data_IF_412523841515
#
_entry.id   IF_412523841515
#
_cell.length_a   1.000
_cell.length_b   1.000
_cell.length_c   1.000
_cell.angle_alpha   90.00
_cell.angle_beta   90.00
_cell.angle_gamma   90.00
#
_symmetry.space_group_name_H-M   'P 1'
#
loop_
_entity.id
_entity.type
_entity.pdbx_description
1 polymer ?
#
# COMPACT_ATOMS: atom_id res chain seq x y z
N UNK A 1 -20.86 -0.23 -51.78
CA UNK A 1 -19.52 -0.49 -51.06
C UNK A 1 -20.02 -1.01 -49.71
N UNK A 2 -20.52 -2.25 -48.99
CA UNK A 2 -20.76 -2.70 -47.87
C UNK A 2 -20.09 -2.04 -46.73
N UNK A 3 -20.74 -1.74 -45.77
CA UNK A 3 -19.64 -1.05 -44.64
C UNK A 3 -19.68 -2.57 -43.51
N UNK A 4 -18.59 -3.75 -43.82
CA UNK A 4 -18.81 -4.60 -42.93
C UNK A 4 -18.38 -4.51 -42.04
N UNK A 5 -19.50 -4.64 -40.83
CA UNK A 5 -19.21 -4.38 -39.57
C UNK A 5 -18.40 -5.69 -39.27
N UNK A 6 -16.99 -5.68 -38.63
CA UNK A 6 -16.98 -7.00 -38.22
C UNK A 6 -17.46 -7.02 -36.92
N UNK A 7 -18.00 -8.51 -37.06
CA UNK A 7 -19.05 -8.56 -35.79
C UNK A 7 -17.11 -9.42 -34.65
N UNK A 8 -17.49 -8.37 -33.26
CA UNK A 8 -16.13 -8.92 -32.99
C UNK A 8 -16.84 -10.34 -31.93
N UNK A 9 -16.00 -11.58 -32.53
CA UNK A 9 -16.27 -12.93 -32.29
C UNK A 9 -16.04 -12.86 -30.58
N UNK A 10 -17.12 -12.87 -29.94
CA UNK A 10 -16.80 -12.96 -28.30
C UNK A 10 -16.11 -14.63 -28.39
N UNK A 11 -14.97 -13.99 -27.62
CA UNK A 11 -13.18 -14.69 -27.09
C UNK A 11 -13.63 -15.94 -26.51
N UNK A 12 -13.87 -17.14 -27.31
CA UNK A 12 -14.00 -18.41 -27.15
C UNK A 12 -12.78 -19.07 -26.17
N UNK A 13 -13.19 -19.20 -24.26
CA UNK A 13 -12.20 -19.57 -23.45
C UNK A 13 -12.57 -20.86 -22.94
N UNK A 14 -11.20 -21.79 -23.11
CA UNK A 14 -11.69 -23.15 -22.56
C UNK A 14 -12.11 -23.18 -20.88
N UNK A 15 -12.35 -24.21 -20.64
CA UNK A 15 -12.86 -24.22 -19.21
C UNK A 15 -11.40 -24.39 -18.34
N UNK A 16 -11.10 -24.96 -18.89
CA UNK A 16 -9.43 -24.96 -18.08
C UNK A 16 -9.08 -23.65 -17.62
N UNK A 17 -8.32 -22.82 -18.90
CA UNK A 17 -8.67 -21.62 -19.28
C UNK A 17 -9.30 -20.94 -18.22
N UNK A 18 -10.67 -20.74 -18.00
CA UNK A 18 -11.29 -19.55 -17.07
C UNK A 18 -11.71 -20.39 -15.59
N UNK A 19 -10.69 -21.51 -15.46
CA UNK A 19 -10.79 -21.44 -13.73
C UNK A 19 -9.84 -21.30 -13.64
N UNK A 20 -8.53 -21.11 -14.24
CA UNK A 20 -7.06 -20.82 -14.32
C UNK A 20 -7.43 -18.88 -14.11
N UNK A 21 -7.80 -18.56 -14.59
CA UNK A 21 -8.33 -17.21 -14.27
C UNK A 21 -9.27 -16.68 -13.47
N UNK A 22 -9.86 -17.48 -13.30
CA UNK A 22 -10.90 -17.22 -11.83
C UNK A 22 -9.83 -17.47 -10.29
N UNK A 23 -9.15 -18.38 -10.68
CA UNK A 23 -7.89 -18.75 -9.60
C UNK A 23 -6.93 -17.80 -9.44
N UNK A 24 -6.67 -17.05 -10.42
CA UNK A 24 -5.99 -15.65 -10.40
C UNK A 24 -6.70 -14.33 -9.82
N UNK A 25 -7.95 -14.23 -10.40
CA UNK A 25 -8.74 -12.91 -10.22
C UNK A 25 -8.72 -13.55 -8.41
N UNK A 26 -9.15 -14.46 -7.62
CA UNK A 26 -9.51 -14.38 -6.64
C UNK A 26 -8.35 -14.54 -5.56
N UNK A 27 -7.31 -15.20 -6.43
CA UNK A 27 -5.57 -14.52 -5.64
C UNK A 27 -5.53 -13.32 -5.72
N UNK A 28 -5.35 -12.64 -6.72
CA UNK A 28 -5.54 -10.84 -6.81
C UNK A 28 -5.82 -10.18 -5.36
N UNK A 29 -7.26 -10.53 -5.39
CA UNK A 29 -8.15 -10.34 -4.09
C UNK A 29 -7.85 -10.52 -3.01
N UNK A 30 -7.18 -11.45 -2.78
CA UNK A 30 -6.55 -12.43 -1.42
C UNK A 30 -5.54 -11.27 -1.25
N UNK A 31 -4.47 -11.12 -2.11
CA UNK A 31 -3.13 -10.28 -2.00
C UNK A 31 -4.00 -8.83 -1.49
N UNK A 32 -4.74 -8.05 -2.30
CA UNK A 32 -5.10 -6.82 -2.16
C UNK A 32 -5.38 -6.64 -0.56
N UNK A 33 -6.83 -7.97 -0.06
CA UNK A 33 -7.24 -7.57 1.07
C UNK A 33 -6.46 -8.50 2.09
N UNK A 34 -5.53 -8.73 1.82
CA UNK A 34 -4.65 -9.66 3.09
C UNK A 34 -5.19 -10.35 3.30
N UNK A 35 -5.85 -11.49 2.77
CA UNK A 35 -6.97 -12.78 2.79
C UNK A 35 -7.85 -12.26 4.65
N UNK A 36 -8.55 -11.20 4.46
CA UNK A 36 -9.25 -10.67 5.14
C UNK A 36 -10.95 -11.31 4.40
N UNK A 37 -11.34 -12.37 5.07
CA UNK A 37 -12.74 -13.00 4.26
C UNK A 37 -14.07 -12.39 4.44
N UNK A 38 -13.76 -10.69 4.54
CA UNK A 38 -14.91 -9.56 4.86
C UNK A 38 -16.38 -10.01 6.05
N UNK A 39 -15.94 -11.09 7.18
CA UNK A 39 -16.67 -11.61 8.04
C UNK A 39 -17.15 -10.35 8.92
N UNK A 40 -15.61 -10.65 9.41
CA UNK A 40 -15.68 -9.79 11.03
C UNK A 40 -14.88 -8.43 10.70
N UNK A 41 -14.69 -7.45 11.76
CA UNK A 41 -14.57 -5.74 11.89
C UNK A 41 -12.92 -6.11 12.37
N UNK A 42 -12.02 -5.68 11.96
CA UNK A 42 -10.27 -5.97 11.93
C UNK A 42 -10.58 -4.82 13.66
N UNK A 43 -11.28 -3.98 14.09
CA UNK A 43 -11.49 -3.29 15.07
C UNK A 43 -10.53 -4.14 16.38
N UNK A 44 -11.30 -5.27 16.86
CA UNK A 44 -11.42 -6.24 17.60
C UNK A 44 -10.13 -6.50 17.76
N UNK A 45 -9.17 -6.79 16.81
CA UNK A 45 -7.80 -7.19 16.43
C UNK A 45 -6.67 -6.51 16.59
N UNK A 46 -7.05 -4.88 17.18
CA UNK A 46 -5.97 -3.72 17.27
C UNK A 46 -5.30 -2.83 16.10
N UNK A 47 -4.50 -2.07 16.40
CA UNK A 47 -3.84 -1.63 15.23
C UNK A 47 -3.07 -2.82 14.51
N UNK A 48 -3.72 -3.32 13.32
CA UNK A 48 -2.90 -4.04 12.61
C UNK A 48 -1.70 -3.82 12.04
N UNK A 49 -0.62 -4.75 11.56
CA UNK A 49 0.78 -3.98 11.23
C UNK A 49 0.62 -3.61 10.12
N UNK A 50 -0.54 -4.21 8.85
CA UNK A 50 -0.89 -3.97 8.01
C UNK A 50 -2.31 -4.49 7.69
N UNK A 51 -3.45 -4.19 6.74
CA UNK A 51 -4.65 -4.40 6.41
C UNK A 51 -5.03 -3.50 5.38
N UNK A 52 -6.15 -3.99 4.73
CA UNK A 52 -6.93 -3.51 3.34
C UNK A 52 -7.66 -2.30 4.13
N UNK A 53 -7.38 -1.39 4.24
CA UNK A 53 -8.38 0.06 4.33
C UNK A 53 -9.26 0.90 3.35
N UNK A 54 -10.57 1.03 3.55
CA UNK A 54 -11.31 1.93 2.59
C UNK A 54 -12.00 2.77 3.20
N UNK A 55 -11.43 4.51 2.68
CA UNK A 55 -12.56 5.34 2.75
C UNK A 55 -14.05 5.60 2.49
N UNK A 56 -15.05 6.03 3.18
CA UNK A 56 -16.42 6.24 2.70
C UNK A 56 -16.67 7.65 2.78
N UNK A 57 -16.60 7.90 0.91
CA UNK A 57 -16.97 9.44 0.98
C UNK A 57 -18.45 10.52 1.61
N UNK A 58 -19.48 9.15 1.43
CA UNK A 58 -20.27 9.50 1.96
C UNK A 58 -20.48 9.39 3.33
N UNK A 59 -19.66 9.41 3.99
CA UNK A 59 -20.10 9.08 5.29
C UNK A 59 -18.97 10.72 5.79
N UNK A 60 -17.69 10.24 5.45
CA UNK A 60 -16.46 11.04 5.88
C UNK A 60 -15.88 11.99 4.75
N UNK A 61 -16.45 12.67 4.49
CA UNK A 61 -16.19 13.43 3.10
C UNK A 61 -14.65 13.94 3.06
N UNK A 62 -14.58 14.75 3.93
CA UNK A 62 -13.66 15.04 5.13
C UNK A 62 -11.86 14.42 5.15
N UNK A 63 -12.06 13.15 4.48
CA UNK A 63 -11.34 11.88 4.52
C UNK A 63 -10.53 11.52 6.19
N UNK A 64 -11.26 11.79 6.83
CA UNK A 64 -10.62 11.78 8.57
C UNK A 64 -11.05 10.06 9.24
N UNK A 65 -11.34 9.23 8.46
CA UNK A 65 -11.44 7.94 8.95
C UNK A 65 -11.61 6.90 7.89
N UNK A 66 -11.16 5.63 8.27
CA UNK A 66 -10.96 4.61 7.79
C UNK A 66 -11.81 3.35 8.04
N UNK A 67 -12.00 2.65 6.78
CA UNK A 67 -12.80 1.12 7.40
C UNK A 67 -12.39 -0.05 6.85
N UNK A 68 -12.26 -1.02 7.49
CA UNK A 68 -11.54 -2.27 7.08
C UNK A 68 -12.77 -3.13 6.29
N UNK A 69 -12.27 -4.17 5.71
CA UNK A 69 -13.28 -5.19 4.51
C UNK A 69 -14.38 -5.27 4.72
N UNK A 70 -14.63 -6.19 6.14
CA UNK A 70 -15.79 -6.28 6.36
C UNK A 70 -17.00 -5.19 6.76
N UNK A 71 -16.37 -3.80 6.58
CA UNK A 71 -16.89 -2.67 7.43
C UNK A 71 -17.41 -1.93 5.97
N UNK A 72 -16.65 -2.15 4.78
CA UNK A 72 -16.98 -1.60 3.43
C UNK A 72 -18.29 -2.35 3.22
N UNK A 73 -18.08 -3.82 2.62
CA UNK A 73 -18.93 -5.06 2.66
C UNK A 73 -20.24 -4.56 3.43
N UNK A 74 -20.53 -4.80 4.89
CA UNK A 74 -21.34 -4.52 5.28
C UNK A 74 -22.44 -3.09 5.90
N UNK A 75 -21.22 -2.40 6.19
CA UNK A 75 -22.35 -1.29 6.75
C UNK A 75 -22.50 -0.30 5.78
N UNK A 76 -21.21 -0.23 4.60
CA UNK A 76 -21.16 1.10 3.66
C UNK A 76 -21.36 0.94 2.10
N UNK A 77 -21.81 -0.67 2.41
CA UNK A 77 -22.90 -1.07 0.90
C UNK A 77 -23.65 -0.19 0.77
N UNK A 78 -23.44 0.24 -0.57
CA UNK A 78 -24.15 0.83 -1.49
C UNK A 78 -23.66 3.05 -1.59
N UNK A 79 -23.05 2.75 -0.39
CA UNK A 79 -21.89 4.24 -0.30
C UNK A 79 -20.65 4.57 -1.62
N UNK A 80 -20.76 5.79 -1.97
CA UNK A 80 -18.94 6.15 -2.33
C UNK A 80 -18.38 5.57 -1.68
N UNK A 81 -17.11 4.66 -1.97
CA UNK A 81 -15.87 4.25 -1.11
C UNK A 81 -14.90 4.51 -2.02
N UNK A 82 -13.79 5.08 -1.44
CA UNK A 82 -12.56 4.45 -2.14
C UNK A 82 -11.69 3.95 -1.50
N UNK A 83 -11.14 2.42 -2.33
CA UNK A 83 -9.98 1.66 -1.79
C UNK A 83 -8.72 2.47 -1.51
N UNK A 84 -8.12 2.32 -0.44
CA UNK A 84 -6.81 2.39 -0.19
C UNK A 84 -5.44 1.55 0.12
N UNK A 85 -5.80 0.48 -0.42
CA UNK A 85 -5.12 -0.93 -0.01
C UNK A 85 -4.67 -1.39 1.23
N UNK A 86 -3.87 -1.66 1.60
CA UNK A 86 -3.09 -1.86 2.91
C UNK A 86 -2.50 -0.78 3.40
N UNK A 87 -2.95 0.17 4.55
CA UNK A 87 -2.22 0.60 5.26
C UNK A 87 -1.74 0.37 6.63
N UNK A 88 -0.55 1.24 7.09
CA UNK A 88 0.21 0.81 8.14
C UNK A 88 -0.85 0.73 9.82
N UNK A 89 -0.54 -0.07 10.32
CA UNK A 89 -0.59 -0.04 11.75
C UNK A 89 -2.25 0.94 12.27
N UNK A 90 -2.94 0.84 11.73
CA UNK A 90 -4.25 1.49 11.27
C UNK A 90 -5.32 0.23 12.04
N UNK A 91 -6.86 0.84 12.47
CA UNK A 91 -8.09 0.27 13.45
C UNK A 91 -8.90 0.55 12.51
N UNK A 92 -9.70 -0.29 12.70
CA UNK A 92 -11.41 0.34 11.66
C UNK A 92 -11.93 1.69 12.35
N UNK A 93 -12.19 2.87 12.24
CA UNK A 93 -13.29 3.53 12.23
C UNK A 93 -14.37 3.52 12.75
N UNK A 94 -14.94 2.54 11.41
CA UNK A 94 -16.64 2.53 11.30
C UNK A 94 -17.42 2.52 12.05
N UNK A 95 -18.51 3.41 12.69
CA UNK A 95 -19.39 3.79 13.93
C UNK A 95 -18.38 4.04 15.10
N UNK A 96 -17.48 4.59 15.17
CA UNK A 96 -17.06 5.49 16.11
C UNK A 96 -17.46 7.40 15.63
N UNK A 97 -16.89 8.13 16.59
CA UNK A 97 -17.60 9.68 16.08
C UNK A 97 -17.60 10.43 15.12
N UNK A 98 -16.87 9.95 14.08
CA UNK A 98 -16.73 10.10 12.78
C UNK A 98 -17.77 9.73 12.14
N UNK A 99 -18.92 9.05 12.59
CA UNK A 99 -19.88 8.96 11.87
C UNK A 99 -21.13 9.02 12.22
N UNK A 100 -20.89 10.01 13.36
CA UNK A 100 -22.03 10.54 14.39
C UNK A 100 -23.18 9.45 15.27
N UNK A 101 -24.50 9.46 15.07
CA UNK A 101 -25.38 8.56 15.54
C UNK A 101 -25.27 7.25 14.62
N UNK A 102 -24.16 6.71 13.87
CA UNK A 102 -24.14 5.58 13.31
C UNK A 102 -23.12 4.45 13.65
N UNK A 103 -23.87 3.48 14.37
CA UNK A 103 -23.10 2.50 14.52
C UNK A 103 -22.60 1.26 13.71
N UNK A 104 -21.36 0.51 13.85
CA UNK A 104 -21.10 -0.81 13.01
C UNK A 104 -22.31 -1.71 13.21
N UNK A 105 -22.78 -2.15 12.29
CA UNK A 105 -23.11 -3.56 12.30
C UNK A 105 -23.18 -4.98 12.75
N UNK A 106 -21.42 -4.67 12.48
CA UNK A 106 -20.65 -6.05 13.13
C UNK A 106 -20.03 -6.11 13.98
N UNK A 107 -19.24 -5.02 14.93
CA UNK A 107 -19.02 -4.65 16.08
C UNK A 107 -19.36 -3.39 16.72
N UNK A 108 -19.90 -3.52 16.90
CA UNK A 108 -21.40 -1.88 18.28
C UNK A 108 -20.03 -1.91 19.27
N UNK A 109 -19.99 -0.65 19.82
CA UNK A 109 -18.94 -0.19 21.15
C UNK A 109 -18.04 -0.13 21.24
N UNK A 110 -17.11 0.76 20.16
CA UNK A 110 -15.94 1.66 20.21
C UNK A 110 -15.53 2.40 21.11
N UNK A 111 -14.10 2.49 20.73
CA UNK A 111 -13.58 3.98 21.57
C UNK A 111 -13.94 5.24 20.74
N UNK A 112 -14.02 6.37 21.34
CA UNK A 112 -14.66 7.02 20.81
C UNK A 112 -13.70 7.52 19.38
N UNK A 113 -12.56 7.70 19.14
CA UNK A 113 -11.59 7.82 18.66
C UNK A 113 -10.67 6.87 18.52
N UNK A 114 -9.87 6.35 17.06
CA UNK A 114 -8.69 5.68 16.56
C UNK A 114 -7.35 6.74 17.01
N UNK A 115 -6.74 7.12 17.95
CA UNK A 115 -6.08 8.26 18.24
C UNK A 115 -4.71 8.30 17.28
N UNK A 116 -4.08 6.91 17.47
CA UNK A 116 -2.89 6.02 16.45
C UNK A 116 -2.97 6.14 14.56
N UNK A 117 -4.01 6.32 14.39
CA UNK A 117 -4.67 5.84 12.95
C UNK A 117 -3.89 7.59 12.24
N UNK A 118 -3.27 7.51 11.01
CA UNK A 118 -3.08 8.40 10.21
C UNK A 118 -3.72 8.86 9.36
N UNK A 119 -3.98 9.63 8.38
CA UNK A 119 -4.60 9.91 7.44
C UNK A 119 -4.02 10.65 6.67
N UNK A 120 -3.59 10.69 5.33
CA UNK A 120 -3.24 11.64 4.33
C UNK A 120 -4.70 11.69 3.06
N UNK A 121 -4.14 12.51 2.00
CA UNK A 121 -5.50 12.80 1.45
C UNK A 121 -5.84 12.07 0.26
N UNK A 122 -5.26 10.71 0.76
CA UNK A 122 -5.80 9.59 -0.47
C UNK A 122 -7.69 9.07 0.64
N UNK A 123 -7.36 9.36 1.80
CA UNK A 123 -8.60 9.37 2.29
C UNK A 123 -9.70 10.28 1.97
N UNK A 124 -9.51 10.96 0.78
CA UNK A 124 -10.38 12.22 0.40
C UNK A 124 -11.25 11.45 -1.23
N UNK A 125 -9.96 10.70 -1.54
CA UNK A 125 -9.79 10.36 -2.79
C UNK A 125 -8.89 10.69 -3.51
N UNK A 126 -8.17 11.68 -3.10
CA UNK A 126 -6.85 12.32 -3.91
C UNK A 126 -5.44 11.63 -3.40
N UNK A 127 -4.57 11.87 -5.01
CA UNK A 127 -3.13 11.21 -4.73
C UNK A 127 -2.49 12.09 -5.70
N UNK A 128 -1.00 11.89 -5.31
CA UNK A 128 0.27 12.34 -5.39
C UNK A 128 -0.07 14.03 -5.81
N UNK A 129 1.14 14.15 -5.87
CA UNK A 129 1.72 16.02 -5.53
C UNK A 129 0.73 16.81 -6.20
N UNK A 130 0.18 16.22 -7.56
CA UNK A 130 -0.97 17.00 -8.15
C UNK A 130 -2.20 16.90 -7.55
N UNK A 131 -2.82 16.32 -6.95
CA UNK A 131 -3.94 15.94 -5.95
C UNK A 131 -4.94 15.49 -6.90
N UNK A 132 -4.61 14.85 -7.95
CA UNK A 132 -6.02 14.64 -8.92
C UNK A 132 -6.49 13.01 -8.25
N UNK A 133 -7.90 13.13 -8.36
CA UNK A 133 -8.76 11.63 -7.75
C UNK A 133 -7.84 10.49 -8.67
N UNK A 134 -8.34 9.45 -8.18
CA UNK A 134 -7.89 7.65 -8.62
C UNK A 134 -9.23 6.80 -8.65
N UNK A 135 -10.08 6.49 -9.54
CA UNK A 135 -9.79 6.53 -11.48
C UNK A 135 -9.79 7.76 -11.72
N UNK A 136 -8.86 8.46 -11.85
CA UNK A 136 -9.37 10.20 -13.02
C UNK A 136 -10.42 10.41 -13.77
N UNK A 137 -11.43 11.01 -14.12
CA UNK A 137 -12.60 10.98 -14.66
C UNK A 137 -11.75 12.24 -16.07
N UNK A 138 -10.80 12.77 -16.00
CA UNK A 138 -10.32 13.02 -17.12
C UNK A 138 -9.04 12.79 -17.43
N UNK A 139 -9.33 11.69 -17.78
CA UNK A 139 -8.25 10.51 -18.36
C UNK A 139 -8.84 9.13 -19.02
N UNK A 140 -8.24 9.17 -20.46
CA UNK A 140 -8.90 7.98 -21.16
C UNK A 140 -8.27 6.69 -20.70
N UNK A 141 -7.57 6.79 -20.28
CA UNK A 141 -6.46 5.54 -19.61
C UNK A 141 -6.08 5.87 -18.41
N UNK A 142 -6.45 5.00 -17.35
CA UNK A 142 -5.52 4.86 -16.13
C UNK A 142 -4.04 4.58 -16.21
N UNK A 143 -3.17 5.07 -15.52
CA UNK A 143 -2.16 4.54 -15.41
C UNK A 143 -1.30 3.89 -13.76
N UNK A 144 -0.85 3.05 -14.37
CA UNK A 144 0.14 2.42 -12.58
C UNK A 144 0.24 3.71 -11.98
N UNK A 145 0.62 3.82 -10.33
CA UNK A 145 0.60 4.63 -9.66
C UNK A 145 2.06 3.92 -8.74
N UNK A 146 2.76 4.46 -7.93
CA UNK A 146 3.98 4.10 -7.20
C UNK A 146 3.49 4.32 -5.60
N UNK A 147 3.03 3.42 -5.22
CA UNK A 147 3.20 3.89 -3.41
C UNK A 147 4.67 3.83 -2.70
N UNK A 148 4.68 4.90 -2.07
CA UNK A 148 6.04 4.78 -1.17
C UNK A 148 5.56 4.21 0.40
N UNK A 149 6.57 3.61 0.38
CA UNK A 149 6.44 3.00 1.44
C UNK A 149 6.47 3.80 2.83
N UNK A 150 6.82 4.80 3.08
CA UNK A 150 7.02 5.74 4.29
C UNK A 150 5.53 6.57 4.42
N UNK A 151 4.80 7.12 3.78
CA UNK A 151 3.61 8.18 3.67
C UNK A 151 2.71 7.53 3.14
N UNK A 152 2.62 6.66 2.56
CA UNK A 152 1.48 5.28 1.83
C UNK A 152 0.72 6.24 0.80
N UNK A 153 1.42 7.54 0.29
CA UNK A 153 0.57 8.41 -0.67
C UNK A 153 1.83 7.54 -1.76
N UNK A 154 0.28 7.75 -3.11
CA UNK A 154 0.67 6.88 -4.27
C UNK A 154 0.88 8.03 -5.05
N UNK A 155 1.76 7.99 -6.50
CA UNK A 155 2.70 8.39 -6.80
C UNK A 155 2.84 8.16 -8.35
N UNK A 156 2.10 9.29 -9.43
CA UNK A 156 2.19 8.90 -10.98
C UNK A 156 3.52 9.52 -11.29
N UNK A 157 4.14 8.63 -12.43
CA UNK A 157 5.90 8.51 -12.63
C UNK A 157 6.37 9.90 -12.72
N UNK A 158 5.31 10.55 -13.81
CA UNK A 158 5.86 12.03 -13.81
C UNK A 158 6.26 13.08 -13.07
N UNK A 159 5.45 12.79 -12.01
CA UNK A 159 5.57 13.64 -10.51
C UNK A 159 6.86 12.89 -9.67
N UNK A 160 7.41 12.30 -10.02
CA UNK A 160 8.49 11.59 -8.97
C UNK A 160 9.65 12.49 -9.34
N UNK A 161 9.73 13.72 -10.25
CA UNK A 161 10.59 14.50 -10.21
C UNK A 161 12.44 13.56 -10.71
N UNK A 162 11.96 12.49 -11.82
CA UNK A 162 13.03 12.12 -12.51
C UNK A 162 13.80 12.84 -13.75
N UNK A 163 14.33 12.50 -13.94
CA UNK A 163 14.93 13.27 -15.53
C UNK A 163 14.25 12.27 -16.99
N UNK A 164 14.05 11.22 -16.75
CA UNK A 164 13.41 10.48 -17.20
C UNK A 164 12.51 9.05 -16.84
N UNK A 165 11.73 8.58 -17.35
CA UNK A 165 10.92 7.21 -16.57
C UNK A 165 12.07 5.77 -16.91
N UNK A 166 12.92 5.98 -17.91
CA UNK A 166 13.74 4.64 -17.62
C UNK A 166 14.96 5.12 -16.73
N UNK A 167 14.70 5.79 -15.54
CA UNK A 167 15.08 5.88 -14.06
C UNK A 167 14.58 4.98 -12.90
N UNK A 168 13.25 4.45 -13.76
CA UNK A 168 12.47 3.69 -12.63
C UNK A 168 13.26 2.15 -13.20
N UNK A 169 13.74 1.35 -12.13
CA UNK A 169 14.44 -0.18 -12.35
C UNK A 169 13.10 -1.19 -12.72
N UNK A 170 12.95 -0.81 -14.35
CA UNK A 170 12.38 -2.62 -14.92
C UNK A 170 13.23 -3.39 -15.63
N UNK A 171 12.62 -4.20 -15.82
CA UNK A 171 12.86 -5.59 -16.56
C UNK A 171 13.25 -5.46 -18.10
N UNK A 172 12.81 -6.62 -19.10
CA UNK A 172 12.37 -6.26 -20.31
C UNK A 172 11.61 -6.69 -20.26
N UNK A 173 10.62 -7.12 -19.51
CA UNK A 173 8.90 -7.43 -19.55
C UNK A 173 8.32 -6.29 -18.91
N UNK A 174 8.84 -5.23 -18.41
CA UNK A 174 8.22 -4.38 -17.60
C UNK A 174 8.11 -4.38 -15.80
N UNK A 175 8.35 -5.45 -15.75
CA UNK A 175 8.18 -5.69 -14.22
C UNK A 175 9.36 -5.02 -13.45
N UNK A 176 8.86 -4.68 -11.60
CA UNK A 176 9.65 -3.82 -10.84
C UNK A 176 10.65 -4.73 -10.35
N UNK A 177 12.35 -4.01 -10.47
CA UNK A 177 13.72 -4.73 -10.05
C UNK A 177 13.79 -3.83 -8.40
N UNK A 178 12.71 -3.74 -7.76
CA UNK A 178 12.58 -3.07 -6.56
C UNK A 178 11.45 -3.75 -5.34
N UNK A 179 11.75 -3.04 -4.68
CA UNK A 179 10.96 -3.61 -3.30
C UNK A 179 9.85 -2.71 -2.54
N UNK A 180 10.26 -1.91 -2.43
CA UNK A 180 10.09 -0.32 -1.93
C UNK A 180 10.30 0.88 -2.44
N UNK A 181 9.47 1.59 -2.72
CA UNK A 181 9.69 3.57 -3.33
C UNK A 181 9.66 3.80 -2.25
N UNK A 182 10.29 5.16 -2.11
CA UNK A 182 10.56 5.96 -0.99
C UNK A 182 10.43 7.52 -2.39
N UNK A 183 9.48 8.90 -1.89
CA UNK A 183 9.15 9.57 -2.88
C UNK A 183 9.84 10.84 -2.21
N UNK A 184 9.80 11.72 -3.45
CA UNK A 184 11.01 12.58 -3.10
C UNK A 184 10.85 13.26 -1.66
N UNK A 185 9.80 14.06 -1.05
CA UNK A 185 9.88 14.41 -0.09
C UNK A 185 10.35 13.53 1.40
N UNK A 186 10.17 12.21 1.19
CA UNK A 186 10.35 10.88 1.88
C UNK A 186 11.97 10.85 1.49
N UNK A 187 12.45 10.64 0.81
CA UNK A 187 13.76 11.04 1.03
C UNK A 187 14.76 11.84 2.09
N UNK A 188 14.02 12.98 2.29
CA UNK A 188 14.54 13.64 3.20
C UNK A 188 14.71 13.07 4.46
N UNK A 189 13.75 12.29 4.82
CA UNK A 189 13.60 11.62 6.42
C UNK A 189 14.62 10.22 5.87
N UNK A 190 14.55 9.72 5.19
CA UNK A 190 15.05 8.54 4.82
C UNK A 190 16.87 8.90 3.93
N UNK A 191 17.42 10.19 4.26
CA UNK A 191 18.86 10.52 3.53
C UNK A 191 19.86 9.33 3.87
N UNK A 192 19.84 9.14 5.52
CA UNK A 192 21.11 7.86 5.97
C UNK A 192 21.34 6.86 5.17
N UNK A 193 20.24 6.29 3.88
CA UNK A 193 20.07 5.51 3.26
C UNK A 193 21.31 5.66 2.56
N UNK A 194 21.61 6.41 1.98
CA UNK A 194 22.80 6.79 1.22
C UNK A 194 24.14 6.53 2.11
N UNK A 195 24.24 5.94 3.34
CA UNK A 195 25.23 5.62 3.77
C UNK A 195 25.39 4.38 4.17
N UNK A 196 24.11 3.57 3.35
CA UNK A 196 24.15 2.00 3.01
C UNK A 196 24.92 1.57 1.94
N UNK A 197 25.99 0.05 1.84
CA UNK A 197 26.69 -0.23 0.37
C UNK A 197 25.60 -0.12 -0.70
N UNK A 198 26.01 0.06 -1.75
CA UNK A 198 24.86 0.35 -3.30
C UNK A 198 24.03 -1.20 -3.30
N UNK A 199 24.15 -2.57 -2.58
CA UNK A 199 23.18 -3.78 -3.20
C UNK A 199 21.67 -3.31 -2.05
N UNK A 200 21.68 -2.15 -1.67
CA UNK A 200 20.03 -2.24 -1.05
C UNK A 200 19.46 -1.10 -2.04
N UNK A 201 19.94 -0.65 -2.90
CA UNK A 201 19.66 0.01 -4.42
C UNK A 201 19.11 -0.80 -5.35
N UNK A 202 18.38 -0.58 -5.89
CA UNK A 202 17.63 -1.54 -7.35
C UNK A 202 18.70 -0.94 -8.41
N UNK A 203 19.02 -1.71 -9.22
CA UNK A 203 19.61 -1.31 -10.49
C UNK A 203 18.86 -1.48 -11.91
N UNK A 204 18.66 0.18 -12.35
CA UNK A 204 18.37 0.28 -12.99
C UNK A 204 19.06 0.16 -14.84
N UNK A 205 18.85 0.26 -16.05
CA UNK A 205 19.76 0.25 -16.93
C UNK A 205 19.89 1.62 -17.30
N UNK A 206 21.40 1.43 -16.54
CA UNK A 206 22.61 2.45 -16.89
C UNK A 206 22.67 2.54 -18.54
N UNK A 207 22.15 3.62 -19.10
CA UNK A 207 22.94 4.18 -20.22
C UNK A 207 24.63 4.23 -19.84
N UNK A 208 25.32 3.28 -20.80
CA UNK A 208 26.90 3.87 -20.88
C UNK A 208 26.80 4.96 -20.91
N UNK A 209 27.98 5.87 -19.88
CA UNK A 209 28.18 6.99 -20.03
C UNK A 209 29.22 6.96 -21.38
N UNK A 210 28.73 8.03 -22.02
CA UNK A 210 30.01 8.48 -23.81
C UNK A 210 31.27 8.35 -23.23
N UNK A 211 32.14 7.37 -23.48
CA UNK A 211 33.50 7.43 -23.47
C UNK A 211 34.63 8.89 -24.02
N UNK A 212 34.39 9.96 -23.85
CA UNK A 212 34.93 10.77 -24.23
C UNK A 212 36.70 10.61 -24.67
N UNK A 213 36.71 10.42 -26.15
CA UNK A 213 38.07 9.98 -27.26
C UNK A 213 38.62 11.58 -27.27
N UNK A 214 39.18 12.21 -26.77
CA UNK A 214 39.94 13.42 -27.36
C UNK A 214 41.15 13.22 -28.32
N UNK A 215 41.21 13.80 -29.38
CA UNK A 215 41.90 13.58 -30.34
C UNK A 215 41.72 15.05 -31.07
N UNK A 216 43.06 16.19 -31.26
CA UNK A 216 43.22 17.13 -31.60
C UNK A 216 44.22 16.95 -32.50
N UNK A 217 44.57 18.06 -33.80
CA UNK A 217 45.31 18.21 -34.70
C UNK A 217 44.87 17.63 -35.60
N UNK A 218 44.45 18.20 -36.71
CA UNK A 218 44.95 19.46 -37.24
C UNK A 218 45.78 20.02 -38.77
N UNK A 219 45.87 21.06 -39.57
CA UNK A 219 46.35 21.39 -40.58
C UNK A 219 45.90 21.17 -42.06
N UNK A 220 45.47 21.81 -43.14
CA UNK A 220 45.69 23.09 -43.52
C UNK A 220 44.63 23.40 -44.84
N UNK A 221 43.90 24.62 -44.77
CA UNK A 221 44.01 25.62 -45.63
C UNK A 221 42.74 24.78 -47.00
N UNK A 222 41.68 25.75 -47.79
CA UNK A 222 42.50 27.40 -48.07
C UNK A 222 41.15 27.60 -48.61
N UNK A 223 41.15 29.15 -49.10
CA UNK A 223 40.45 30.16 -49.42
C UNK A 223 39.99 30.30 -50.71
N UNK A 224 39.13 31.49 -51.04
CA UNK A 224 39.27 32.72 -51.05
C UNK A 224 38.35 33.71 -50.38
N UNK A 225 38.62 35.46 -50.73
CA UNK A 225 37.96 35.75 -50.13
C UNK A 225 37.35 37.73 -51.19
N UNK A 226 36.59 37.95 -51.84
CA UNK A 226 36.54 39.38 -51.53
C UNK A 226 34.38 39.67 -51.96
N UNK A 227 35.05 40.71 -51.16
CA UNK A 227 33.22 41.44 -51.59
C UNK A 227 33.71 43.12 -52.07
N UNK A 228 32.24 43.07 -52.40
CA UNK A 228 32.51 44.75 -53.02
C UNK A 228 30.49 45.41 -52.69
N UNK A 229 30.56 46.81 -52.46
CA UNK A 229 29.53 47.56 -52.20
C UNK A 229 28.97 47.84 -53.49
N UNK A 230 27.86 48.61 -53.56
CA UNK A 230 27.16 50.19 -53.71
C UNK A 230 25.85 49.66 -53.85
N UNK A 231 25.67 50.82 -54.03
CA UNK A 231 23.89 50.99 -53.99
C UNK A 231 23.25 51.48 -55.25
N UNK A 232 21.67 52.17 -55.22
CA UNK A 232 21.29 52.58 -54.78
C UNK A 232 19.68 52.93 -56.06
N UNK A 233 18.42 53.03 -55.09
CA UNK A 233 17.12 53.49 -55.91
C UNK A 233 16.13 52.95 -56.91
N UNK A 234 14.97 53.09 -57.26
CA UNK A 234 14.00 53.21 -56.00
C UNK A 234 12.57 52.59 -56.51
N UNK A 235 11.76 52.71 -56.16
CA UNK A 235 10.71 53.93 -55.65
C UNK A 235 9.49 53.91 -54.78
N UNK A 236 8.98 54.98 -54.60
CA UNK A 236 7.63 55.57 -53.60
C UNK A 236 6.57 54.51 -54.18
N UNK A 237 5.48 54.47 -53.79
CA UNK A 237 4.98 54.64 -52.09
C UNK A 237 3.54 54.51 -51.95
N UNK A 238 2.74 54.66 -50.52
CA UNK A 238 2.34 55.67 -49.54
C UNK A 238 1.62 55.53 -48.35
N UNK A 239 1.75 56.01 -46.93
CA UNK A 239 0.67 56.56 -46.15
C UNK A 239 -0.31 55.60 -45.91
N UNK A 240 -0.61 55.33 -45.02
CA UNK A 240 -1.96 55.55 -43.99
C UNK A 240 -2.70 56.77 -43.72
N UNK A 241 -3.85 56.54 -43.24
CA UNK A 241 -4.19 57.70 -42.83
C UNK A 241 -5.19 57.06 -41.48
N UNK A 242 -6.04 58.29 -40.64
CA UNK A 242 -6.20 58.49 -39.05
C UNK A 242 -7.98 58.46 -39.25
N UNK A 243 -8.18 57.84 -37.59
CA UNK A 243 -9.43 58.84 -36.99
C UNK A 243 -11.20 58.67 -37.02
N UNK A 244 -11.32 58.17 -36.13
CA UNK A 244 -12.95 58.36 -35.57
C UNK A 244 -14.11 58.15 -36.31
N UNK A 245 -15.52 58.38 -34.95
CA UNK A 245 -16.62 58.15 -34.81
C UNK A 245 -17.37 56.41 -34.79
N UNK A 246 -18.60 56.53 -34.22
CA UNK A 246 -18.97 56.71 -33.13
C UNK A 246 -20.75 56.41 -32.54
N UNK A 247 -20.70 56.55 -31.31
CA UNK A 247 -21.72 56.09 -30.69
C UNK A 247 -22.08 55.43 -29.56
N UNK A 248 -22.46 55.06 -28.29
CA UNK A 248 -23.40 55.59 -27.94
C UNK A 248 -24.85 54.72 -28.03
N UNK A 249 -25.53 54.32 -27.16
CA UNK A 249 -26.15 54.15 -25.49
C UNK A 249 -25.39 53.35 -24.61
N UNK A 250 -25.20 52.92 -23.50
CA UNK A 250 -26.09 53.51 -22.10
C UNK A 250 -27.64 52.35 -22.44
N UNK A 251 -27.72 51.82 -21.07
CA UNK A 251 -27.52 52.54 -19.45
C UNK A 251 -27.13 51.02 -18.94
N UNK A 252 -26.57 50.61 -17.68
CA UNK A 252 -27.05 51.21 -16.60
C UNK A 252 -27.96 50.54 -15.60
N UNK A 253 -28.28 50.55 -13.96
CA UNK A 253 -26.79 51.21 -13.00
C UNK A 253 -27.67 50.32 -11.36
N UNK A 254 -26.87 49.52 -10.93
CA UNK A 254 -25.40 50.18 -9.72
C UNK A 254 -24.68 48.69 -9.39
N UNK A 255 -23.68 48.96 -8.88
CA UNK A 255 -22.83 50.14 -7.19
C UNK A 255 -22.95 49.98 -6.04
N UNK A 256 -21.87 49.36 -5.22
CA UNK A 256 -20.70 49.84 -5.74
C UNK A 256 -19.81 49.70 -4.48
N UNK A 257 -18.23 49.88 -4.79
CA UNK A 257 -17.54 50.41 -3.82
C UNK A 257 -17.10 49.66 -2.31
N UNK A 258 -16.31 48.75 -2.55
CA UNK A 258 -14.61 49.19 -2.44
C UNK A 258 -13.76 50.03 -1.16
N UNK A 259 -13.14 49.28 -0.56
CA UNK A 259 -12.21 49.68 -0.22
C UNK A 259 -10.69 48.76 -0.45
N UNK A 260 -9.40 49.65 -0.07
CA UNK A 260 -8.10 48.86 -0.30
C UNK A 260 -7.60 48.75 1.13
N UNK A 261 -6.03 48.12 0.44
CA UNK A 261 -4.66 47.76 1.57
C UNK A 261 -5.05 46.40 1.77
N UNK A 262 -3.87 45.24 2.40
CA UNK A 262 -2.84 45.10 1.69
C UNK A 262 -1.65 45.50 2.67
N UNK A 263 -1.22 44.11 3.06
CA UNK A 263 -0.23 43.95 3.52
C UNK A 263 0.42 42.35 3.53
N UNK A 264 1.72 42.00 3.78
CA UNK A 264 2.38 40.49 4.32
C UNK A 264 2.99 40.57 5.04
N UNK A 265 3.49 39.08 5.51
CA UNK A 265 4.64 38.60 5.96
C UNK A 265 5.13 38.62 7.62
N UNK A 266 4.79 37.23 7.69
CA UNK A 266 5.67 36.11 8.87
C UNK A 266 5.55 36.23 10.28
N UNK A 267 5.12 35.25 10.82
CA UNK A 267 6.39 34.76 11.51
C UNK A 267 5.78 34.92 13.39
N UNK A 268 6.50 33.44 13.30
CA UNK A 268 6.90 33.36 15.06
C UNK A 268 5.42 32.53 15.88
N UNK A 269 5.98 31.40 16.49
CA UNK A 269 5.31 31.42 17.95
C UNK A 269 5.42 31.92 19.17
N UNK A 270 4.81 31.75 20.08
CA UNK A 270 5.26 31.62 21.67
C UNK A 270 4.49 31.27 22.16
N UNK A 271 4.58 30.35 23.56
CA UNK A 271 3.87 29.82 24.36
C UNK A 271 2.86 30.43 25.32
N UNK A 272 1.61 30.14 25.54
CA UNK A 272 1.44 30.31 27.38
C UNK A 272 0.04 29.12 26.99
N UNK A 273 -1.07 28.32 27.89
CA UNK A 273 -0.74 28.47 29.40
C UNK A 273 -1.77 26.76 29.64
N UNK A 274 -1.51 26.10 30.74
CA UNK A 274 -1.97 25.08 31.47
C UNK A 274 -2.48 25.62 32.78
N UNK A 275 -4.00 25.86 33.28
CA UNK A 275 -4.21 26.01 34.50
C UNK A 275 -4.11 24.63 35.32
N UNK A 276 -3.70 25.19 36.42
CA UNK A 276 -3.32 23.68 37.86
C UNK A 276 -4.99 23.95 39.03
N UNK A 277 -4.91 22.89 39.46
CA UNK A 277 -5.91 22.87 40.73
C UNK A 277 -5.30 21.94 41.56
N UNK A 278 -5.21 22.15 42.81
CA UNK A 278 -4.30 21.92 44.29
C UNK A 278 -4.84 21.25 44.84
N UNK A 279 -4.52 19.95 45.80
CA UNK A 279 -4.36 19.95 47.24
C UNK A 279 -4.05 18.16 47.27
N UNK A 280 -3.67 17.60 48.23
CA UNK A 280 -2.91 17.86 49.35
C UNK A 280 -2.03 17.33 50.03
N UNK A 281 -1.47 17.42 50.80
CA UNK A 281 -1.03 16.35 51.90
C UNK A 281 0.99 16.56 52.38
N UNK A 282 1.24 16.13 53.46
CA UNK A 282 3.07 16.26 53.55
C UNK A 282 3.25 15.51 54.27
N UNK A 283 5.10 15.67 54.75
CA UNK A 283 5.71 14.94 55.41
C UNK A 283 6.16 13.17 55.76
N UNK A 284 7.03 12.73 55.85
CA UNK A 284 8.45 13.05 56.21
C UNK A 284 9.06 12.32 57.14
N UNK A 285 10.70 11.98 56.90
CA UNK A 285 11.58 11.51 57.74
C UNK A 285 11.61 9.45 56.90
N UNK A 286 12.93 9.59 57.54
CA UNK A 286 14.09 9.98 57.75
C UNK A 286 15.78 9.09 57.45
N UNK A 287 16.55 9.37 57.39
CA UNK A 287 17.52 8.72 56.97
C UNK A 287 18.35 7.63 58.23
N UNK A 288 18.89 6.83 57.60
CA UNK A 288 19.74 5.70 58.10
C UNK A 288 20.74 5.41 57.29
N UNK A 289 21.84 5.24 57.97
CA UNK A 289 23.20 4.70 57.12
C UNK A 289 23.54 3.01 58.00
N UNK A 290 23.65 1.96 57.45
CA UNK A 290 25.41 1.37 57.40
C UNK A 290 25.59 0.53 57.07
N UNK A 291 27.11 0.47 56.15
CA UNK A 291 27.54 -0.06 56.06
C UNK A 291 27.96 -1.91 56.38
N UNK A 292 27.98 -3.18 55.80
CA UNK A 292 29.12 -3.49 56.20
C UNK A 292 29.16 -4.83 54.82
N UNK A 293 30.21 -5.35 54.09
CA UNK A 293 30.72 -6.11 53.20
C UNK A 293 31.92 -7.33 54.06
N UNK A 294 32.01 -8.31 53.28
CA UNK A 294 32.96 -9.11 53.20
C UNK A 294 33.13 -10.21 51.92
N UNK A 295 34.18 -9.62 51.17
CA UNK A 295 34.65 -10.89 49.69
C UNK A 295 34.78 -12.18 49.95
N UNK A 296 34.64 -12.87 48.48
CA UNK A 296 35.67 -14.22 48.35
C UNK A 296 34.68 -15.40 48.31
N UNK A 297 33.97 -16.02 46.96
CA UNK A 297 35.37 -17.09 46.42
C UNK A 297 34.41 -17.02 45.15
N UNK A 298 35.44 -17.23 44.09
CA UNK A 298 35.29 -17.63 42.80
C UNK A 298 35.07 -19.62 42.76
N UNK A 299 34.18 -19.58 41.81
CA UNK A 299 34.67 -21.02 40.95
C UNK A 299 33.72 -20.95 39.16
N UNK A 300 34.98 -21.49 38.48
CA UNK A 300 34.21 -21.31 37.21
C UNK A 300 34.61 -23.16 36.68
N UNK A 301 33.71 -23.63 36.06
CA UNK A 301 33.78 -24.40 35.03
C UNK A 301 32.28 -25.06 34.21
N UNK A 302 32.57 -24.02 32.72
CA UNK A 302 31.79 -24.77 31.60
C UNK A 302 32.04 -26.22 31.42
N UNK A 303 30.93 -26.31 30.49
CA UNK A 303 30.25 -27.82 29.83
C UNK A 303 28.79 -28.02 29.76
N UNK A 304 27.83 -27.55 28.69
CA UNK A 304 27.77 -28.25 27.45
C UNK A 304 27.45 -29.48 27.49
N UNK A 305 26.23 -29.82 26.39
CA UNK A 305 25.38 -30.35 25.72
C UNK A 305 23.90 -31.20 26.22
N UNK A 306 23.27 -30.42 25.64
CA UNK A 306 21.77 -31.38 25.33
C UNK A 306 22.02 -33.10 25.56
N UNK A 307 20.59 -33.39 26.06
CA UNK A 307 19.91 -34.34 25.26
C UNK A 307 18.50 -34.88 25.71
N UNK A 308 17.39 -34.36 24.86
CA UNK A 308 15.96 -35.07 25.19
C UNK A 308 15.56 -35.33 26.62
N UNK A 309 14.14 -34.49 26.62
CA UNK A 309 12.51 -35.48 26.18
C UNK A 309 12.21 -36.38 27.22
N UNK A 310 11.01 -35.75 28.02
CA UNK A 310 9.88 -36.81 28.87
C UNK A 310 8.84 -36.04 29.23
N UNK A 311 7.50 -36.73 29.02
CA UNK A 311 6.08 -36.33 29.35
C UNK A 311 5.84 -36.95 30.56
N UNK A 312 4.64 -35.75 31.02
CA UNK A 312 3.65 -36.47 32.42
C UNK A 312 2.74 -35.32 32.39
N UNK A 313 1.52 -36.14 32.59
CA UNK A 313 0.39 -34.93 33.01
C UNK A 313 0.46 -34.80 34.71
N UNK A 314 -0.36 -33.58 35.11
CA UNK A 314 -1.34 -33.85 35.77
C UNK A 314 -2.45 -32.59 36.42
N UNK A 315 -3.46 -32.61 36.39
CA UNK A 315 -4.58 -31.64 36.56
C UNK A 315 -4.17 -30.22 37.84
N UNK A 316 -4.32 -29.25 37.37
CA UNK A 316 -5.54 -28.40 38.12
C UNK A 316 -5.23 -27.20 39.06
N UNK A 317 -5.85 -26.11 38.94
CA UNK A 317 -6.04 -25.15 40.16
C UNK A 317 -6.44 -23.61 39.90
N UNK A 318 -7.46 -23.00 39.94
CA UNK A 318 -7.86 -21.82 39.27
C UNK A 318 -7.57 -20.36 39.80
N UNK A 319 -7.49 -19.61 38.87
CA UNK A 319 -7.40 -17.81 39.55
C UNK A 319 -7.12 -17.12 40.31
N UNK A 320 -6.33 -16.19 40.36
CA UNK A 320 -6.93 -14.56 40.49
C UNK A 320 -6.05 -14.02 40.40
N UNK A 321 -5.69 -12.55 39.08
CA UNK A 321 -5.24 -11.34 39.65
C UNK A 321 -4.15 -10.91 40.17
N UNK A 322 -3.36 -10.40 38.96
CA UNK A 322 -3.00 -8.75 39.18
C UNK A 322 -2.34 -8.24 40.53
N UNK A 323 -0.60 -7.93 40.20
CA UNK A 323 -0.12 -6.68 40.22
C UNK A 323 1.40 -6.89 39.26
N UNK A 324 1.49 -5.30 38.84
CA UNK A 324 2.78 -5.29 38.53
C UNK A 324 3.85 -5.49 39.05
N UNK A 325 5.21 -5.59 38.07
CA UNK A 325 6.84 -5.86 38.68
C UNK A 325 7.58 -5.09 37.87
N UNK A 326 7.10 -3.78 37.74
CA UNK A 326 8.30 -2.94 37.15
C UNK A 326 10.07 -3.61 37.72
N UNK A 327 10.52 -4.01 37.02
CA UNK A 327 11.98 -3.98 37.48
C UNK A 327 12.81 -4.40 35.63
N UNK A 328 13.56 -3.08 35.77
CA UNK A 328 14.64 -2.78 34.44
C UNK A 328 15.45 -3.56 34.54
N UNK A 329 15.24 -4.97 33.66
CA UNK A 329 17.15 -5.76 33.10
C UNK A 329 17.78 -4.28 33.09
N UNK A 330 18.55 -3.75 33.97
CA UNK A 330 20.30 -3.26 32.72
C UNK A 330 20.54 -4.26 32.30
N UNK A 331 20.23 -4.12 31.24
CA UNK A 331 20.89 -4.43 29.67
C UNK A 331 22.00 -4.71 30.04
N UNK A 332 23.17 -5.74 29.42
CA UNK A 332 24.69 -5.29 29.66
C UNK A 332 24.75 -4.38 27.93
N UNK A 333 25.74 -3.26 28.40
CA UNK A 333 25.79 -2.85 26.91
C UNK A 333 26.72 -3.44 26.47
N UNK A 334 26.27 -4.26 25.69
CA UNK A 334 27.05 -5.39 24.23
C UNK A 334 27.03 -4.07 23.14
N UNK A 335 28.11 -3.34 23.71
CA UNK A 335 28.08 -2.29 22.20
C UNK A 335 28.48 -2.51 20.89
N UNK A 336 27.05 -3.16 20.37
CA UNK A 336 27.09 -3.27 18.62
C UNK A 336 27.74 -2.82 17.71
N UNK A 337 28.78 -2.43 17.22
CA UNK A 337 29.55 -1.71 16.51
C UNK A 337 28.61 -1.49 15.36
N UNK A 338 28.64 0.42 15.16
CA UNK A 338 27.59 0.29 14.35
C UNK A 338 27.93 0.17 12.62
N UNK A 339 26.86 -0.48 12.00
CA UNK A 339 27.51 -1.08 10.12
C UNK A 339 27.58 0.26 9.33
N UNK A 340 27.16 1.09 9.88
CA UNK A 340 27.43 2.57 8.82
C UNK A 340 28.79 3.34 9.21
N UNK A 341 29.67 2.36 10.62
CA UNK A 341 30.93 3.11 11.48
C UNK A 341 30.46 4.60 11.44
N UNK A 342 29.63 5.03 11.70
CA UNK A 342 28.93 6.66 11.39
C UNK A 342 27.92 6.73 12.13
N UNK A 343 27.95 8.46 13.31
CA UNK A 343 26.67 8.77 13.86
C UNK A 343 25.21 9.23 12.74
N UNK A 344 24.14 8.45 12.83
CA UNK A 344 23.24 8.63 11.97
C UNK A 344 22.24 9.82 11.91
N UNK A 345 22.40 10.13 13.06
CA UNK A 345 21.86 11.45 13.94
C UNK A 345 22.99 12.71 13.79
N UNK A 346 24.58 12.82 13.50
CA UNK A 346 24.84 13.54 13.10
C UNK A 346 24.94 13.93 11.66
N UNK A 347 24.90 12.59 10.81
CA UNK A 347 25.03 13.06 9.44
C UNK A 347 24.02 14.06 8.51
N UNK A 348 24.52 14.55 7.84
CA UNK A 348 23.66 15.87 7.06
C UNK A 348 23.20 15.51 5.83
N UNK A 349 21.75 15.83 5.08
CA UNK A 349 21.68 15.46 3.93
C UNK A 349 22.72 15.99 3.10
N UNK A 350 23.82 15.04 2.90
CA UNK A 350 25.08 15.45 1.62
C UNK A 350 23.82 15.95 0.15
N UNK A 351 23.04 15.00 -0.29
CA UNK A 351 23.01 15.10 -1.79
C UNK A 351 21.60 15.56 -1.80
N UNK A 352 20.98 15.79 -2.89
CA UNK A 352 19.50 16.72 -3.11
C UNK A 352 18.47 15.79 -2.91
N UNK A 353 17.28 15.95 -2.87
CA UNK A 353 16.50 14.84 -2.36
C UNK A 353 15.71 14.51 -3.53
N UNK A 354 15.70 13.49 -4.00
CA UNK A 354 15.36 12.52 -5.05
C UNK A 354 14.53 11.08 -4.89
N UNK A 355 13.63 10.86 -5.71
CA UNK A 355 12.78 9.44 -5.67
C UNK A 355 13.78 8.43 -5.19
N UNK A 356 13.71 6.93 -4.05
CA UNK A 356 14.28 6.04 -4.10
C UNK A 356 13.88 4.73 -4.42
N UNK A 357 14.65 4.03 -5.28
CA UNK A 357 14.12 2.72 -5.21
C UNK A 357 14.63 1.62 -4.53
N UNK A 358 14.32 0.72 -3.77
CA UNK A 358 15.10 -0.04 -3.27
C UNK A 358 15.03 -1.39 -3.34
N UNK A 359 16.13 -2.07 -3.39
CA UNK A 359 16.31 -3.93 -3.83
C UNK A 359 15.58 -4.73 -2.99
N UNK A 360 15.69 -6.07 -3.34
CA UNK A 360 14.43 -6.74 -2.75
C UNK A 360 15.00 -7.49 -1.35
N UNK A 361 15.06 -7.29 -0.12
CA UNK A 361 15.71 -7.62 0.95
C UNK A 361 15.99 -6.14 1.80
N UNK A 362 16.01 -4.90 1.41
CA UNK A 362 17.01 -3.99 1.42
C UNK A 362 16.62 -3.87 3.53
N UNK A 363 15.44 -3.69 4.06
CA UNK A 363 15.11 -3.96 5.29
C UNK A 363 16.32 -4.88 6.19
N UNK A 364 16.81 -5.73 5.32
CA UNK A 364 17.56 -6.44 6.49
C UNK A 364 19.43 -6.04 6.46
N UNK A 365 19.23 -5.33 5.77
CA UNK A 365 20.65 -4.24 5.73
C UNK A 365 20.71 -3.72 6.71
N UNK A 366 19.92 -2.79 7.12
CA UNK A 366 19.13 -1.99 8.29
C UNK A 366 20.21 -2.34 9.54
N UNK A 367 21.12 -1.21 9.91
CA UNK A 367 21.73 -1.77 11.51
C UNK A 367 20.74 -1.31 12.66
N UNK A 368 20.47 -2.18 13.09
CA UNK A 368 19.74 -2.33 14.80
C UNK A 368 20.35 -1.77 15.54
N UNK A 369 21.58 -1.20 15.92
CA UNK A 369 22.12 -0.61 16.98
C UNK A 369 21.82 0.28 18.01
N UNK A 370 21.72 0.29 19.20
CA UNK A 370 21.18 1.26 20.19
C UNK A 370 21.04 2.51 19.66
N UNK A 371 21.92 3.37 18.77
CA UNK A 371 22.42 4.44 17.90
C UNK A 371 21.11 4.71 16.92
N UNK A 372 21.27 3.99 16.18
CA UNK A 372 20.18 3.75 15.05
C UNK A 372 18.52 3.37 15.20
N UNK A 373 18.91 2.15 15.70
CA UNK A 373 17.19 2.03 16.63
C UNK A 373 16.54 3.30 17.24
N UNK A 374 16.96 4.05 17.95
CA UNK A 374 16.51 5.29 18.98
C UNK A 374 16.29 6.77 17.56
N UNK A 375 17.25 6.92 16.68
CA UNK A 375 17.09 7.47 15.65
C UNK A 375 15.80 7.14 14.71
N UNK A 376 15.22 5.88 14.37
CA UNK A 376 14.27 5.37 13.88
C UNK A 376 12.92 5.88 14.79
N UNK A 377 13.20 5.81 15.97
CA UNK A 377 12.05 6.06 16.76
C UNK A 377 11.92 7.65 16.78
N UNK A 378 13.01 8.31 16.52
CA UNK A 378 12.95 9.70 16.61
C UNK A 378 12.56 10.33 15.40
N UNK A 379 12.60 9.95 14.61
CA UNK A 379 12.19 9.83 12.83
C UNK A 379 10.42 9.19 13.00
N UNK A 380 10.26 8.61 14.18
CA UNK A 380 8.58 7.70 13.46
C UNK A 380 9.12 6.62 12.34
N UNK A 381 10.14 6.12 12.29
CA UNK A 381 10.44 5.07 10.87
C UNK A 381 10.70 3.67 11.55
N UNK A 382 10.20 3.29 13.13
CA UNK A 382 10.94 2.02 13.45
C UNK A 382 10.01 0.74 12.53
N UNK A 383 9.14 1.03 11.75
CA UNK A 383 8.77 0.22 10.80
C UNK A 383 9.21 -0.07 9.76
N UNK A 384 10.59 0.69 9.44
CA UNK A 384 11.46 -0.22 8.08
C UNK A 384 12.38 -1.27 8.64
N UNK A 385 13.01 -0.92 10.01
CA UNK A 385 13.15 -2.13 10.31
C UNK A 385 12.48 -3.98 10.99
N UNK A 386 11.12 -3.64 10.54
CA UNK A 386 9.76 -4.71 11.18
C UNK A 386 9.88 -5.35 9.64
N UNK A 387 9.88 -6.76 9.67
CA UNK A 387 9.55 -7.52 8.99
C UNK A 387 8.12 -8.08 9.00
N UNK A 388 7.21 -7.58 9.80
CA UNK A 388 5.44 -7.56 9.90
C UNK A 388 5.13 -6.96 9.11
N UNK A 389 5.69 -5.58 8.10
CA UNK A 389 5.51 -4.42 7.85
C UNK A 389 5.65 -4.30 6.24
N UNK A 390 6.11 -5.05 5.63
CA UNK A 390 6.83 -5.34 4.10
C UNK A 390 5.33 -5.46 3.30
N UNK A 391 4.96 -4.97 2.06
CA UNK A 391 4.09 -5.37 1.33
C UNK A 391 4.21 -7.15 0.99
N UNK A 392 5.08 -7.55 0.84
CA UNK A 392 6.01 -8.92 0.57
C UNK A 392 5.35 -9.81 1.55
N UNK A 393 5.44 -9.55 3.23
CA UNK A 393 5.03 -10.08 3.68
C UNK A 393 3.16 -10.19 4.56
N UNK A 394 2.65 -8.96 3.80
CA UNK A 394 1.33 -9.09 3.87
C UNK A 394 0.90 -10.35 3.15
N UNK A 395 1.33 -10.05 1.58
CA UNK A 395 0.85 -11.01 0.77
C UNK A 395 1.40 -12.12 0.64
N UNK A 396 2.42 -12.74 1.42
CA UNK A 396 2.56 -14.00 1.97
C UNK A 396 1.91 -14.21 3.16
N UNK A 397 1.32 -13.96 3.44
CA UNK A 397 0.32 -14.34 5.45
C UNK A 397 -1.18 -14.13 4.18
N UNK A 398 -1.41 -13.59 3.72
CA UNK A 398 -2.24 -13.59 2.27
C UNK A 398 -2.57 -15.20 1.67
N UNK A 399 -1.34 -15.37 1.37
CA UNK A 399 -1.23 -16.70 0.27
C UNK A 399 -1.22 -17.97 1.37
N UNK A 400 -0.95 -17.74 2.81
CA UNK A 400 -0.86 -18.53 3.30
C UNK A 400 -2.38 -19.25 4.17
N UNK A 401 -3.57 -17.82 4.44
CA UNK A 401 -4.69 -18.21 4.44
C UNK A 401 -5.29 -18.78 3.30
N UNK A 402 -5.14 -18.21 2.17
CA UNK A 402 -6.04 -19.03 1.11
C UNK A 402 -5.53 -20.45 1.14
N UNK A 403 -4.58 -21.35 1.04
CA UNK A 403 -3.86 -22.25 1.34
C UNK A 403 -4.75 -22.94 2.33
N UNK A 404 -4.79 -22.28 3.66
CA UNK A 404 -5.57 -22.63 4.42
C UNK A 404 -6.79 -22.92 4.59
N UNK A 405 -7.21 -21.68 4.38
CA UNK A 405 -9.00 -21.68 4.10
C UNK A 405 -9.07 -23.10 3.00
N UNK A 406 -8.54 -23.11 2.00
CA UNK A 406 -8.69 -24.22 0.68
C UNK A 406 -8.50 -25.58 1.94
N UNK A 407 -7.61 -25.75 2.05
CA UNK A 407 -7.46 -26.63 3.21
C UNK A 407 -8.40 -27.43 3.79
N UNK A 408 -8.89 -26.49 4.99
CA UNK A 408 -9.98 -26.54 5.87
C UNK A 408 -11.43 -26.64 4.72
N UNK A 409 -11.99 -25.86 3.55
CA UNK A 409 -12.92 -26.10 3.25
C UNK A 409 -13.05 -27.89 2.39
N UNK A 410 -11.59 -28.19 1.61
CA UNK A 410 -11.70 -29.55 2.04
C UNK A 410 -12.02 -30.84 2.52
N UNK A 411 -11.25 -30.17 3.45
CA UNK A 411 -11.80 -31.06 5.03
C UNK A 411 -12.69 -31.03 5.45
N UNK A 412 -13.75 -30.04 5.71
CA UNK A 412 -14.95 -29.73 5.75
C UNK A 412 -15.83 -30.60 5.32
N UNK A 413 -15.58 -30.36 3.77
CA UNK A 413 -16.49 -31.13 2.81
C UNK A 413 -16.33 -32.53 3.10
N UNK A 414 -14.96 -33.08 3.17
CA UNK A 414 -14.66 -34.56 3.42
C UNK A 414 -15.77 -35.31 4.46
N UNK A 415 -15.13 -34.05 5.65
CA UNK A 415 -15.80 -34.66 6.85
C UNK A 415 -17.59 -34.69 6.95
N UNK A 416 -18.22 -34.01 5.69
CA UNK A 416 -19.65 -33.89 6.03
C UNK A 416 -19.93 -35.43 4.95
N UNK A 417 -18.98 -35.59 3.54
CA UNK A 417 -19.22 -36.80 3.04
C UNK A 417 -19.21 -38.22 3.94
N UNK A 418 -18.15 -37.82 5.03
CA UNK A 418 -18.02 -39.08 5.77
C UNK A 418 -19.05 -39.52 6.83
N UNK A 419 -19.67 -38.19 7.14
CA UNK A 419 -20.79 -38.16 8.27
C UNK A 419 -22.03 -38.70 7.48
N UNK A 420 -22.04 -38.72 6.55
CA UNK A 420 -23.57 -39.33 5.54
C UNK A 420 -23.52 -40.85 5.26
N UNK A 421 -24.63 -41.59 5.53
CA UNK A 421 -25.27 -42.95 5.70
C UNK A 421 -24.63 -43.43 4.26
N UNK A 422 -24.73 -44.99 4.22
CA UNK A 422 -24.18 -45.36 3.08
C UNK A 422 -24.90 -45.11 1.80
N UNK A 423 -26.41 -45.44 1.80
CA UNK A 423 -27.23 -44.85 0.71
C UNK A 423 -27.42 -43.71 0.20
N UNK A 424 -27.02 -42.42 1.26
CA UNK A 424 -27.09 -41.21 0.87
C UNK A 424 -25.42 -40.73 -0.03
N UNK A 425 -24.48 -41.46 0.38
CA UNK A 425 -22.92 -41.51 0.10
C UNK A 425 -23.18 -42.02 -1.54
N UNK A 426 -23.91 -43.24 -1.57
CA UNK A 426 -23.86 -43.80 -3.50
C UNK A 426 -25.09 -42.95 -4.02
N UNK A 427 -25.98 -42.12 -3.62
CA UNK A 427 -26.74 -41.28 -4.22
C UNK A 427 -26.13 -40.22 -4.79
N UNK A 428 -25.08 -39.25 -3.69
CA UNK A 428 -24.62 -38.36 -4.38
C UNK A 428 -23.44 -38.76 -5.10
N UNK A 429 -22.77 -39.67 -4.74
CA UNK A 429 -21.55 -40.19 -5.89
C UNK A 429 -22.31 -40.96 -7.61
N UNK A 430 -23.70 -41.51 -7.21
CA UNK A 430 -24.19 -41.49 -8.83
C UNK A 430 -24.55 -40.12 -8.98
N UNK A 431 -24.71 -39.36 -8.49
CA UNK A 431 -25.39 -37.84 -8.90
C UNK A 431 -24.13 -37.16 -9.65
N UNK A 432 -23.17 -36.74 -9.02
CA UNK A 432 -21.73 -36.08 -9.06
C UNK A 432 -21.34 -36.99 -10.55
N UNK A 433 -21.61 -38.33 -10.89
CA UNK A 433 -20.71 -39.51 -11.87
C UNK A 433 -22.10 -39.23 -13.13
N UNK A 434 -23.44 -38.85 -12.94
CA UNK A 434 -24.44 -38.43 -13.81
C UNK A 434 -23.92 -37.34 -14.55
N UNK A 435 -23.69 -36.71 -13.50
CA UNK A 435 -23.36 -34.66 -13.93
C UNK A 435 -22.23 -34.99 -15.01
N UNK A 436 -21.44 -35.34 -14.05
CA UNK A 436 -19.63 -35.49 -14.98
C UNK A 436 -19.92 -36.18 -16.68
N UNK A 437 -20.70 -37.52 -16.50
CA UNK A 437 -20.65 -38.13 -17.91
C UNK A 437 -21.70 -37.33 -18.50
N UNK A 438 -22.65 -36.42 -17.95
CA UNK A 438 -23.38 -35.65 -18.40
C UNK A 438 -22.76 -34.52 -19.42
N UNK A 439 -22.32 -33.75 -19.02
CA UNK A 439 -21.32 -32.82 -18.71
C UNK A 439 -20.35 -33.09 -19.86
N UNK A 440 -19.80 -34.39 -20.11
CA UNK A 440 -18.56 -34.74 -21.06
C UNK A 440 -19.34 -35.36 -22.22
N UNK A 441 -20.39 -35.80 -22.25
CA UNK A 441 -21.16 -36.10 -23.69
C UNK A 441 -21.71 -34.98 -23.76
N UNK A 442 -21.71 -34.41 -23.18
CA UNK A 442 -22.54 -32.65 -23.93
C UNK A 442 -21.38 -31.97 -24.74
N UNK A 443 -19.92 -31.73 -24.13
CA UNK A 443 -19.14 -31.57 -24.37
C UNK A 443 -18.54 -32.28 -25.49
N UNK A 444 -18.50 -33.50 -25.53
CA UNK A 444 -18.16 -34.27 -26.41
C UNK A 444 -19.43 -34.47 -28.00
N UNK A 445 -20.49 -33.64 -27.71
CA UNK A 445 -21.17 -33.63 -29.04
C UNK A 445 -21.59 -32.10 -29.25
N UNK A 446 -20.79 -31.16 -28.46
CA UNK A 446 -20.62 -29.84 -28.62
C UNK A 446 -20.16 -29.32 -30.37
N UNK A 447 -20.41 -28.63 -31.45
CA UNK A 447 -19.71 -28.39 -32.16
C UNK A 447 -18.62 -27.45 -32.02
N UNK A 448 -17.61 -27.92 -32.23
CA UNK A 448 -16.11 -27.20 -31.73
C UNK A 448 -16.42 -25.74 -32.83
N UNK A 449 -17.09 -25.41 -33.58
CA UNK A 449 -17.24 -23.92 -34.02
C UNK A 449 -17.94 -23.21 -34.08
N UNK A 450 -18.89 -23.51 -32.34
CA UNK A 450 -19.85 -22.73 -32.17
C UNK A 450 -19.62 -22.63 -30.28
N UNK A 451 -19.84 -21.39 -30.13
CA UNK A 451 -19.81 -21.23 -28.72
C UNK A 451 -20.66 -21.78 -28.39
N UNK A 452 -20.84 -22.07 -27.16
CA UNK A 452 -22.05 -22.95 -25.98
C UNK A 452 -22.83 -21.90 -25.50
N UNK A 453 -23.68 -21.40 -25.55
CA UNK A 453 -25.06 -21.02 -25.14
C UNK A 453 -25.86 -21.01 -23.75
N UNK A 454 -26.46 -20.32 -23.09
CA UNK A 454 -26.83 -20.67 -21.87
C UNK A 454 -28.45 -21.04 -21.89
N UNK A 455 -28.33 -21.41 -23.23
CA UNK A 455 -29.80 -22.48 -23.33
C UNK A 455 -29.64 -23.62 -23.59
N UNK A 456 -27.95 -24.46 -23.94
CA UNK A 456 -27.46 -25.43 -24.52
C UNK A 456 -27.20 -25.49 -23.08
N UNK A 457 -26.75 -25.46 -21.76
CA UNK A 457 -26.64 -25.34 -20.09
C UNK A 457 -27.77 -25.92 -19.89
N UNK A 458 -29.00 -25.14 -20.25
CA UNK A 458 -30.14 -25.25 -20.05
C UNK A 458 -30.46 -26.15 -20.40
N UNK A 459 -30.61 -27.03 -21.49
CA UNK A 459 -30.69 -27.90 -22.06
C UNK A 459 -30.32 -29.23 -21.55
N UNK A 460 -28.71 -29.46 -21.21
CA UNK A 460 -28.18 -30.56 -20.40
C UNK A 460 -28.54 -30.37 -19.16
N UNK A 461 -29.25 -30.03 -18.47
CA UNK A 461 -29.39 -30.13 -17.36
C UNK A 461 -30.91 -30.48 -17.75
N UNK A 462 -31.55 -30.46 -18.11
CA UNK A 462 -33.38 -30.74 -18.36
C UNK A 462 -32.81 -32.18 -19.02
N UNK A 463 -31.94 -32.49 -19.57
CA UNK A 463 -31.46 -33.92 -20.33
C UNK A 463 -31.02 -34.90 -18.88
N UNK A 464 -30.45 -34.13 -18.26
CA UNK A 464 -30.16 -35.38 -17.00
C UNK A 464 -31.05 -35.42 -15.82
N UNK A 465 -31.83 -34.35 -15.87
CA UNK A 465 -33.53 -34.36 -15.14
C UNK A 465 -34.14 -35.25 -16.35
N UNK A 466 -34.35 -35.93 -17.17
CA UNK A 466 -35.12 -36.50 -17.81
C UNK A 466 -34.41 -37.98 -18.15
N UNK A 467 -33.15 -38.28 -17.82
CA UNK A 467 -32.77 -39.76 -17.51
C UNK A 467 -32.98 -40.39 -16.37
N UNK A 468 -32.79 -38.58 -14.89
CA UNK A 468 -33.71 -39.63 -13.60
C UNK A 468 -34.59 -39.86 -13.39
N UNK A 469 -35.48 -39.19 -14.48
CA UNK A 469 -37.21 -39.71 -14.34
C UNK A 469 -37.43 -40.89 -15.19
N UNK A 470 -36.29 -41.76 -15.35
CA UNK A 470 -36.41 -42.67 -16.62
C UNK A 470 -36.07 -44.31 -15.93
N UNK A 471 -34.97 -44.11 -14.88
CA UNK A 471 -34.20 -44.97 -14.20
C UNK A 471 -35.12 -45.03 -13.02
N UNK A 472 -36.27 -44.73 -12.88
CA UNK A 472 -37.17 -44.75 -11.58
C UNK A 472 -38.23 -45.22 -12.08
#
# INVERSE_FOLDING_TARGET
MDATFEEEAEQAVTLNEYLEEVEERELEVDLVLGGDDGKECTYGKGYLKRQAIFSCLTCTPDGNAGVCTACSLSCHDGHQIVELWTKRNFRCDCGNSKFGEFYCKILPNKDVENTENSYNHNFKGSYCTCGRPYPDPDVEEQVEMLQCCLCEDWFHEEHLGLESSDEIPRDEEGEPLYEDFICKPCSEVCFFLNLYPKSIWAVGKQLDATVEVSKDKGVLEDKPSTGKSEEPMGDTSNNSPKVVDAKVDSESVSGGQSMLQGGNCDGSLDLNQCPESTSNGKSMLQVGDCNDGLDLKLNLNRGTENISGGKSMLHGGKCIDSLDLNQCAEGSDMKVDCLLGVDIAAASPILPSKAMFLSKNWRDALCKCNKCMEFYRQKRITFLIDKEDSIAEYERVAKQKREANIEQQQGAELSFFNKLGHVEKVEILKGIQEMKDGLRSFLESADTSKPITADDVHQLFDNIKKKRRRDV
#
